data_IF_966497791084
#
_entry.id   IF_966497791084
#
_cell.length_a   1.000
_cell.length_b   1.000
_cell.length_c   1.000
_cell.angle_alpha   90.00
_cell.angle_beta   90.00
_cell.angle_gamma   90.00
#
_symmetry.space_group_name_H-M   'P 1'
#
loop_
_entity.id
_entity.type
_entity.pdbx_description
1 polymer ?
#
# COMPACT_ATOMS: atom_id res chain seq x y z
N UNK A 1 -22.17 19.62 8.16
CA UNK A 1 -20.46 19.37 7.79
C UNK A 1 -20.68 19.95 6.28
N UNK A 2 -19.59 20.63 5.78
CA UNK A 2 -19.51 20.83 4.54
C UNK A 2 -17.80 20.50 4.94
N UNK A 3 -17.52 19.77 2.95
CA UNK A 3 -16.18 19.23 3.09
C UNK A 3 -15.56 19.79 2.00
N UNK A 4 -14.77 20.15 2.03
CA UNK A 4 -13.85 20.64 0.44
C UNK A 4 -12.50 19.96 0.23
N UNK A 5 -12.17 19.43 -0.93
CA UNK A 5 -10.86 18.40 -0.51
C UNK A 5 -9.97 19.69 -2.16
N UNK A 6 -8.89 19.83 -1.00
CA UNK A 6 -7.39 20.61 -1.73
C UNK A 6 -6.30 19.03 -2.29
N UNK A 7 -6.22 19.72 -3.17
CA UNK A 7 -5.37 19.03 -4.35
C UNK A 7 -4.25 19.80 -5.23
N UNK A 8 -3.59 19.39 -6.15
CA UNK A 8 -2.96 20.12 -6.97
C UNK A 8 -3.13 19.27 -8.67
N UNK A 9 -3.57 20.32 -9.35
CA UNK A 9 -3.43 20.24 -10.58
C UNK A 9 -2.81 19.89 -11.59
N UNK A 10 -3.02 19.22 -12.93
CA UNK A 10 -1.60 18.78 -13.50
C UNK A 10 -0.25 19.83 -13.73
N UNK A 11 -0.99 21.62 -13.65
CA UNK A 11 -0.59 22.21 -13.35
C UNK A 11 0.78 22.98 -12.20
N UNK A 12 0.30 22.15 -11.07
CA UNK A 12 0.76 22.12 -9.60
C UNK A 12 0.12 23.41 -9.09
N UNK A 13 -1.00 23.77 -9.07
CA UNK A 13 -1.44 24.50 -8.80
C UNK A 13 -2.87 24.31 -7.68
N UNK A 14 -2.47 24.67 -6.43
CA UNK A 14 -3.48 24.18 -5.31
C UNK A 14 -5.07 24.71 -5.67
N UNK A 15 -5.90 23.74 -5.69
CA UNK A 15 -7.43 23.76 -5.71
C UNK A 15 -7.79 23.32 -4.83
N UNK A 16 -9.01 24.24 -4.46
CA UNK A 16 -9.97 23.76 -3.18
C UNK A 16 -11.45 23.61 -3.87
N UNK A 17 -11.44 21.96 -4.21
CA UNK A 17 -13.43 21.97 -4.75
C UNK A 17 -14.31 21.20 -3.77
N UNK A 18 -15.52 21.15 -4.53
CA UNK A 18 -16.32 20.17 -3.37
C UNK A 18 -15.82 18.63 -4.08
N UNK A 19 -16.00 17.45 -2.84
CA UNK A 19 -15.76 16.37 -3.13
C UNK A 19 -16.20 15.68 -4.32
N UNK A 20 -17.06 16.14 -5.10
CA UNK A 20 -18.49 15.41 -5.57
C UNK A 20 -17.69 16.22 -7.13
N UNK A 21 -17.13 17.21 -7.44
CA UNK A 21 -16.31 17.82 -8.79
C UNK A 21 -15.03 16.90 -8.70
N UNK A 22 -14.82 15.97 -8.26
CA UNK A 22 -13.94 14.89 -8.24
C UNK A 22 -14.50 13.37 -9.05
N UNK A 23 -15.41 13.40 -9.01
CA UNK A 23 -16.66 11.98 -8.78
C UNK A 23 -15.67 11.73 -10.46
N UNK A 24 -15.07 9.98 -10.44
CA UNK A 24 -14.24 10.04 -11.79
C UNK A 24 -13.19 10.42 -11.74
N UNK A 25 -12.76 11.03 -11.46
CA UNK A 25 -11.15 11.65 -11.57
C UNK A 25 -10.06 11.01 -11.21
N UNK A 26 -9.07 10.53 -12.09
CA UNK A 26 -7.80 9.67 -11.73
C UNK A 26 -7.10 10.49 -10.55
N UNK A 27 -7.91 10.95 -9.38
CA UNK A 27 -7.23 11.57 -8.00
C UNK A 27 -5.68 10.95 -7.30
N UNK A 28 -5.83 9.47 -7.54
CA UNK A 28 -4.68 8.80 -6.91
C UNK A 28 -3.48 8.71 -8.11
N UNK A 29 -3.32 9.39 -9.14
CA UNK A 29 -2.66 9.43 -10.24
C UNK A 29 -2.06 11.05 -10.22
N UNK A 30 -2.24 11.87 -9.60
CA UNK A 30 -2.06 13.28 -9.17
C UNK A 30 -0.64 13.34 -8.37
N UNK A 31 -0.15 14.82 -8.32
CA UNK A 31 1.00 14.97 -7.72
C UNK A 31 0.54 15.25 -6.04
N UNK A 32 1.32 14.71 -5.48
CA UNK A 32 1.50 14.67 -3.85
C UNK A 32 1.66 16.14 -3.46
N UNK A 33 0.18 15.98 -2.39
CA UNK A 33 -0.06 17.66 -2.25
C UNK A 33 1.19 18.66 -1.22
N UNK A 34 1.75 17.80 -0.60
CA UNK A 34 2.78 18.01 0.09
C UNK A 34 4.07 17.08 0.34
N UNK A 35 4.92 17.59 -0.83
CA UNK A 35 6.27 17.33 -0.65
C UNK A 35 7.13 17.28 0.96
N UNK A 36 7.63 16.34 1.47
CA UNK A 36 8.20 16.01 2.24
C UNK A 36 9.56 16.65 2.06
N UNK A 37 10.03 18.24 2.18
CA UNK A 37 11.09 18.57 1.89
C UNK A 37 12.08 17.94 3.20
N UNK A 38 13.39 17.69 2.97
CA UNK A 38 14.54 17.72 3.75
C UNK A 38 14.42 19.36 4.14
N UNK A 39 14.72 19.04 5.98
CA UNK A 39 14.77 20.07 6.57
C UNK A 39 15.84 20.46 6.50
N UNK A 40 16.83 21.73 6.59
CA UNK A 40 18.44 21.93 6.87
C UNK A 40 18.65 21.94 8.36
N UNK A 41 19.56 20.91 8.77
CA UNK A 41 20.34 20.50 10.11
C UNK A 41 19.50 19.55 10.75
N UNK A 42 18.58 18.90 10.39
CA UNK A 42 17.72 17.86 10.76
C UNK A 42 17.77 16.21 9.39
N UNK A 43 18.47 15.39 9.62
CA UNK A 43 18.30 14.18 8.88
C UNK A 43 16.93 13.36 9.16
N UNK A 44 15.54 13.97 8.50
CA UNK A 44 14.83 13.51 8.37
C UNK A 44 14.71 12.70 7.90
N UNK A 45 14.98 11.53 8.09
CA UNK A 45 15.24 10.20 6.65
C UNK A 45 14.05 10.38 6.07
N UNK A 46 14.13 10.94 4.90
CA UNK A 46 13.74 10.72 4.04
C UNK A 46 12.75 9.20 3.84
N UNK A 47 11.77 8.87 4.07
CA UNK A 47 11.32 7.39 3.79
C UNK A 47 10.87 7.46 2.54
N UNK A 48 11.43 6.95 1.39
CA UNK A 48 11.40 7.10 -0.06
C UNK A 48 10.69 5.26 0.07
N UNK A 49 9.34 5.44 -0.46
CA UNK A 49 9.09 3.80 -0.39
C UNK A 49 8.98 3.77 -2.31
N UNK A 50 9.41 2.65 -2.35
CA UNK A 50 8.96 2.11 -3.92
C UNK A 50 7.64 1.41 -4.08
N UNK A 51 6.62 1.08 -4.45
CA UNK A 51 5.50 0.64 -4.61
C UNK A 51 5.58 -0.63 -6.18
N UNK A 52 5.73 -1.89 -5.83
CA UNK A 52 5.79 -2.72 -7.15
C UNK A 52 4.45 -2.93 -7.63
N UNK A 53 3.30 -2.61 -6.97
CA UNK A 53 2.30 -2.02 -7.75
C UNK A 53 2.12 -1.18 -8.73
N UNK A 54 2.38 0.03 -8.28
CA UNK A 54 2.39 1.54 -8.92
C UNK A 54 3.86 2.01 -9.87
N UNK A 55 4.51 0.79 -9.79
CA UNK A 55 6.06 0.82 -9.87
C UNK A 55 6.75 2.14 -9.63
N UNK A 56 6.10 3.14 -9.00
CA UNK A 56 6.31 4.32 -8.64
C UNK A 56 6.97 4.81 -7.14
N UNK A 57 8.29 5.51 -6.96
CA UNK A 57 8.22 5.86 -5.31
C UNK A 57 7.52 7.19 -5.29
N UNK A 58 6.74 7.02 -3.91
CA UNK A 58 6.66 7.99 -3.28
C UNK A 58 7.44 8.38 -1.45
N UNK A 59 7.04 9.48 -1.30
CA UNK A 59 7.66 9.77 0.46
C UNK A 59 6.16 9.22 1.22
N UNK A 60 6.85 8.38 2.71
CA UNK A 60 5.72 7.95 3.53
C UNK A 60 6.51 9.06 4.68
N UNK A 61 5.54 9.26 5.56
CA UNK A 61 5.14 10.47 6.41
C UNK A 61 5.92 9.94 8.27
N UNK A 62 6.10 8.77 8.08
CA UNK A 62 6.55 8.02 9.03
C UNK A 62 6.91 6.70 8.85
N UNK A 63 7.79 6.07 9.46
CA UNK A 63 7.72 4.25 9.59
C UNK A 63 6.63 3.43 9.57
N UNK A 64 5.77 3.71 10.29
CA UNK A 64 4.65 3.29 10.60
C UNK A 64 3.33 3.44 9.08
N UNK A 65 3.73 4.92 8.28
CA UNK A 65 2.79 5.06 6.86
C UNK A 65 3.83 3.97 5.73
N UNK A 66 4.74 4.03 6.47
CA UNK A 66 5.95 2.98 4.98
C UNK A 66 5.43 1.58 5.08
N UNK A 67 5.32 0.71 6.86
CA UNK A 67 4.71 -0.21 6.60
C UNK A 67 3.37 -0.41 6.13
N UNK A 68 2.71 0.76 6.25
CA UNK A 68 1.05 0.57 5.77
C UNK A 68 1.03 -0.10 4.03
N UNK A 69 2.19 1.23 3.78
CA UNK A 69 2.06 0.81 2.30
C UNK A 69 2.96 -0.45 1.74
N UNK A 70 3.99 -0.79 2.65
CA UNK A 70 4.03 -2.64 2.21
C UNK A 70 2.81 -3.29 2.27
N UNK A 71 1.92 -3.14 3.20
CA UNK A 71 0.48 -4.51 3.17
C UNK A 71 -0.21 -3.41 1.97
N UNK A 72 -0.66 -2.55 1.56
CA UNK A 72 -1.46 -2.13 0.51
C UNK A 72 -0.89 -2.61 -0.68
N UNK A 73 0.71 -2.79 -1.26
CA UNK A 73 1.55 -2.81 -1.90
C UNK A 73 1.68 -4.41 -2.12
N UNK A 74 1.28 -4.88 -1.26
CA UNK A 74 0.60 -6.33 -1.57
C UNK A 74 -0.48 -6.90 -1.69
N UNK A 75 -1.15 -6.29 -1.76
CA UNK A 75 -3.08 -6.58 -1.45
C UNK A 75 -2.91 -6.85 -3.37
N UNK A 76 -3.27 -8.19 -3.18
CA UNK A 76 -3.69 -8.53 -4.93
C UNK A 76 -4.47 -7.36 -5.20
N UNK A 77 -5.63 -6.99 -4.54
CA UNK A 77 -6.98 -6.17 -4.97
C UNK A 77 -6.46 -4.50 -5.21
N UNK A 78 -5.11 -4.00 -5.17
CA UNK A 78 -4.82 -2.80 -5.46
C UNK A 78 -3.91 -2.89 -6.93
N UNK A 79 -4.33 -1.98 -7.67
CA UNK A 79 -4.15 -2.06 -9.19
C UNK A 79 -3.28 -0.21 -9.13
N UNK A 80 -3.12 0.42 -7.88
CA UNK A 80 -2.89 1.70 -8.13
C UNK A 80 -2.57 2.05 -6.87
N UNK A 81 -1.60 2.80 -6.04
CA UNK A 81 -0.94 3.07 -4.59
C UNK A 81 0.07 4.15 -4.68
N UNK A 82 -0.73 5.55 -4.51
CA UNK A 82 0.33 6.70 -3.83
C UNK A 82 -0.37 7.01 -2.72
N UNK A 83 0.91 7.66 -2.37
CA UNK A 83 0.80 8.96 -1.24
C UNK A 83 -0.51 9.63 -1.35
N UNK A 84 -1.06 9.90 -0.53
CA UNK A 84 -2.13 11.00 -0.68
C UNK A 84 -1.82 11.90 -1.47
N UNK A 85 -2.50 12.58 -2.42
CA UNK A 85 -2.49 13.60 -3.14
C UNK A 85 -3.70 14.72 -2.76
N UNK A 86 -4.52 14.55 -1.94
CA UNK A 86 -5.44 15.28 -1.35
C UNK A 86 -5.19 15.56 0.34
N UNK A 87 -5.97 16.86 0.72
CA UNK A 87 -6.52 17.28 2.15
C UNK A 87 -8.24 17.34 1.68
N UNK A 88 -8.64 17.00 3.09
CA UNK A 88 -9.72 17.25 3.28
C UNK A 88 -9.80 18.57 4.25
N UNK A 89 -10.79 19.78 3.55
CA UNK A 89 -11.01 20.52 4.56
C UNK A 89 -12.32 20.43 5.23
N UNK A 90 -12.65 20.71 6.09
CA UNK A 90 -14.28 20.35 6.23
C UNK A 90 -14.66 21.48 7.70
N UNK A 91 -15.99 21.98 7.78
CA UNK A 91 -16.76 23.02 8.48
C UNK A 91 -17.83 22.44 8.66
N UNK A 92 -18.08 22.51 10.26
CA UNK A 92 -19.69 22.51 10.62
C UNK A 92 -19.70 23.22 11.61
N UNK A 93 -20.84 24.29 11.49
CA UNK A 93 -21.44 25.63 11.94
C UNK A 93 -19.37 26.41 11.97
N UNK A 94 -19.36 26.63 13.46
CA UNK A 94 -17.88 27.69 13.82
C UNK A 94 -16.67 26.72 13.41
N UNK A 95 -17.17 25.25 13.79
CA UNK A 95 -15.62 24.39 13.59
C UNK A 95 -15.16 24.22 12.79
N UNK A 96 -14.35 23.81 12.28
CA UNK A 96 -13.06 23.77 11.36
C UNK A 96 -12.01 22.97 11.66
N UNK A 97 -11.58 22.33 10.43
CA UNK A 97 -10.88 21.26 10.86
C UNK A 97 -10.22 20.83 9.11
N UNK A 98 -8.65 19.80 9.42
CA UNK A 98 -8.36 19.16 8.19
C UNK A 98 -8.03 17.58 8.37
N UNK A 99 -8.23 16.85 7.45
CA UNK A 99 -7.79 15.54 7.31
C UNK A 99 -7.06 15.07 5.99
N UNK A 100 -5.73 14.81 6.63
CA UNK A 100 -4.69 14.24 5.78
C UNK A 100 -4.81 13.01 5.28
N UNK A 101 -5.45 12.55 4.57
CA UNK A 101 -5.57 10.99 3.68
C UNK A 101 -3.67 10.18 4.30
N UNK A 102 -4.18 9.12 4.10
CA UNK A 102 -2.69 8.32 4.22
C UNK A 102 -2.17 8.08 2.73
N UNK A 103 -3.54 7.36 1.68
CA UNK A 103 -3.20 7.46 0.40
C UNK A 103 -4.25 7.51 -0.62
N UNK A 104 -4.14 7.34 -1.38
CA UNK A 104 -4.89 6.94 -2.73
C UNK A 104 -4.61 5.88 -2.99
N UNK A 105 -5.52 5.26 -3.44
CA UNK A 105 -5.76 3.61 -4.42
C UNK A 105 -6.62 3.36 -5.35
N UNK A 106 -6.47 2.45 -6.33
CA UNK A 106 -7.47 1.88 -7.02
C UNK A 106 -7.02 0.66 -7.09
N UNK A 107 -8.59 -0.07 -7.02
CA UNK A 107 -8.89 -1.37 -6.91
C UNK A 107 -8.70 -2.06 -8.52
N UNK A 108 -8.43 -3.44 -8.24
CA UNK A 108 -8.37 -4.02 -9.81
C UNK A 108 -9.62 -3.57 -10.55
N UNK A 109 -10.56 -3.95 -9.80
CA UNK A 109 -12.32 -3.37 -10.18
C UNK A 109 -12.37 -2.16 -10.50
N UNK A 110 -11.23 -1.40 -10.62
CA UNK A 110 -11.60 0.31 -11.14
C UNK A 110 -11.87 1.11 -10.20
N UNK A 111 -12.39 0.59 -8.56
CA UNK A 111 -12.86 1.50 -7.41
C UNK A 111 -11.97 2.43 -6.67
N UNK A 112 -11.99 3.78 -6.96
CA UNK A 112 -11.01 4.27 -5.90
C UNK A 112 -11.52 3.88 -4.64
N UNK A 113 -9.83 4.17 -3.66
CA UNK A 113 -10.07 4.26 -2.06
C UNK A 113 -9.15 4.87 -1.62
N UNK A 114 -9.68 6.05 -0.78
CA UNK A 114 -9.22 6.75 0.24
C UNK A 114 -8.72 5.81 1.56
N UNK A 115 -7.65 6.03 1.90
CA UNK A 115 -7.36 5.83 3.50
C UNK A 115 -6.76 6.38 4.13
N UNK A 116 -7.44 6.03 5.71
CA UNK A 116 -7.41 6.93 6.72
C UNK A 116 -6.02 6.36 7.32
N UNK A 117 -4.97 6.63 8.25
CA UNK A 117 -4.16 5.88 8.71
C UNK A 117 -4.62 5.69 10.14
N UNK A 118 -3.65 4.33 10.60
CA UNK A 118 -4.30 4.23 12.22
C UNK A 118 -2.82 4.54 12.52
N UNK A 119 -3.42 4.97 13.36
CA UNK A 119 -1.41 6.08 14.09
C UNK A 119 -1.21 4.98 15.07
N UNK A 120 -0.19 4.95 15.15
CA UNK A 120 0.08 4.30 16.71
C UNK A 120 -0.86 2.94 16.94
N UNK A 121 -1.21 2.51 15.93
CA UNK A 121 -2.51 1.74 16.32
C UNK A 121 -3.79 2.06 16.60
N UNK A 122 -4.03 3.25 16.76
CA UNK A 122 -5.14 3.91 17.07
C UNK A 122 -5.84 4.03 15.83
N UNK A 123 -7.21 3.77 15.91
CA UNK A 123 -8.37 3.92 14.69
C UNK A 123 -8.26 5.42 14.28
N UNK A 124 -8.67 5.59 13.26
CA UNK A 124 -8.76 7.26 13.18
C UNK A 124 -9.91 7.58 13.62
N UNK A 125 -10.31 9.07 14.58
CA UNK A 125 -10.91 9.43 15.47
C UNK A 125 -12.69 9.78 14.55
N UNK A 126 -13.62 9.37 15.04
CA UNK A 126 -14.70 9.79 14.58
C UNK A 126 -14.82 11.19 13.76
N UNK A 127 -14.44 11.85 13.93
CA UNK A 127 -14.60 13.09 13.31
C UNK A 127 -14.21 12.99 11.55
N UNK A 128 -12.50 12.59 12.02
CA UNK A 128 -11.91 12.07 10.89
C UNK A 128 -12.54 11.07 10.01
N UNK A 129 -12.86 9.88 10.24
CA UNK A 129 -13.86 9.38 9.73
C UNK A 129 -14.87 9.72 9.52
N UNK A 130 -15.95 10.78 9.51
CA UNK A 130 -16.85 11.16 9.56
C UNK A 130 -16.82 12.18 8.30
N UNK A 131 -15.65 12.66 8.19
CA UNK A 131 -15.14 13.90 7.26
C UNK A 131 -14.65 13.14 5.93
N UNK A 132 -13.79 11.74 6.22
CA UNK A 132 -13.45 11.16 4.69
C UNK A 132 -14.95 10.19 4.59
N UNK A 133 -15.45 9.73 5.47
CA UNK A 133 -17.20 9.11 4.61
C UNK A 133 -17.79 10.32 3.72
N UNK A 134 -18.11 11.02 4.22
CA UNK A 134 -18.80 12.67 3.75
C UNK A 134 -17.98 13.06 2.33
N UNK A 135 -16.84 12.62 2.32
CA UNK A 135 -16.03 13.11 0.97
C UNK A 135 -15.66 12.17 0.10
N UNK A 136 -16.33 10.86 0.23
CA UNK A 136 -16.21 8.94 -0.27
C UNK A 136 -17.26 9.33 -0.67
N UNK A 137 -18.14 9.67 0.07
CA UNK A 137 -19.93 9.60 -0.85
C UNK A 137 -20.04 10.14 -1.90
N UNK A 138 -19.17 11.68 -1.83
CA UNK A 138 -19.91 12.70 -2.74
C UNK A 138 -18.73 12.51 -3.82
N UNK A 139 -17.45 11.93 -3.75
CA UNK A 139 -16.67 11.56 -4.90
C UNK A 139 -16.83 10.10 -5.60
N UNK A 140 -17.57 9.21 -4.76
CA UNK A 140 -17.65 7.78 -5.50
C UNK A 140 -15.90 7.36 -4.98
N UNK A 141 -15.82 7.27 -3.87
CA UNK A 141 -14.65 6.51 -2.91
C UNK A 141 -14.88 5.88 -2.28
N UNK A 142 -14.64 4.63 -2.08
CA UNK A 142 -14.22 3.82 -0.51
C UNK A 142 -13.28 4.02 0.43
N UNK A 143 -13.94 4.74 1.59
CA UNK A 143 -13.30 5.19 2.29
C UNK A 143 -13.08 3.86 3.53
N UNK A 144 -11.32 3.71 3.67
CA UNK A 144 -10.96 2.37 4.17
C UNK A 144 -9.66 2.76 5.30
N UNK A 145 -9.16 1.98 6.03
CA UNK A 145 -8.36 2.36 7.40
C UNK A 145 -6.87 1.55 6.97
N UNK A 146 -5.67 2.31 6.70
CA UNK A 146 -4.54 1.31 6.48
C UNK A 146 -4.49 0.83 7.60
N UNK A 147 -4.08 -1.04 7.50
CA UNK A 147 -3.88 -1.22 9.25
C UNK A 147 -2.41 -1.66 9.02
N UNK A 148 -1.44 -2.03 9.71
CA UNK A 148 -0.47 -2.25 9.80
C UNK A 148 -0.44 -3.91 10.94
N UNK A 149 -0.41 -5.16 10.46
CA UNK A 149 -0.30 -6.61 11.47
C UNK A 149 0.56 -6.04 12.20
N UNK A 150 0.65 -6.46 13.83
CA UNK A 150 1.41 -6.77 14.35
C UNK A 150 2.26 -8.04 14.57
N UNK A 151 3.64 -8.07 15.65
CA UNK A 151 4.08 -9.26 15.74
C UNK A 151 4.74 -9.81 14.89
N UNK A 152 4.62 -11.15 14.18
CA UNK A 152 5.36 -11.99 13.36
C UNK A 152 5.00 -11.68 11.92
N UNK A 153 3.62 -11.84 11.53
CA UNK A 153 2.62 -11.38 10.55
C UNK A 153 3.50 -10.22 9.81
N UNK A 154 3.95 -8.97 10.66
CA UNK A 154 4.48 -7.68 10.12
C UNK A 154 6.21 -8.04 10.01
N UNK A 155 6.88 -8.88 10.53
CA UNK A 155 8.47 -9.25 10.60
C UNK A 155 8.29 -9.71 9.07
N UNK A 156 7.48 -10.32 9.02
CA UNK A 156 7.77 -11.67 7.60
C UNK A 156 7.45 -10.67 6.00
N UNK A 157 6.40 -10.29 6.62
CA UNK A 157 5.99 -9.25 5.61
C UNK A 157 6.54 -8.37 4.89
N UNK A 158 7.39 -7.49 6.67
CA UNK A 158 8.49 -6.65 5.91
C UNK A 158 9.79 -7.40 5.45
N UNK A 159 10.41 -8.78 5.78
CA UNK A 159 11.38 -9.54 4.75
C UNK A 159 11.10 -9.77 3.71
N UNK A 160 9.54 -10.64 3.26
CA UNK A 160 9.43 -10.76 2.03
C UNK A 160 9.62 -9.28 0.89
N UNK A 161 9.07 -7.96 1.69
CA UNK A 161 8.90 -6.85 1.30
C UNK A 161 10.51 -6.45 0.37
N UNK A 162 11.81 -6.68 0.56
CA UNK A 162 12.83 -6.69 -0.04
C UNK A 162 13.22 -7.48 -1.61
N UNK A 163 12.32 -8.39 -2.03
CA UNK A 163 12.14 -9.17 -3.25
C UNK A 163 11.60 -8.59 -4.16
N UNK A 164 10.16 -7.83 -3.75
CA UNK A 164 9.33 -7.00 -4.37
C UNK A 164 9.23 -6.41 -5.86
N UNK A 165 10.71 -6.39 -6.30
CA UNK A 165 11.39 -5.64 -7.27
C UNK A 165 11.40 -6.57 -8.96
N UNK A 166 10.98 -6.29 -9.66
CA UNK A 166 11.16 -6.69 -10.92
C UNK A 166 12.06 -8.06 -11.53
N UNK A 167 13.23 -7.50 -10.46
CA UNK A 167 14.64 -7.78 -11.08
C UNK A 167 13.93 -9.75 -10.54
N UNK A 168 13.26 -9.58 -10.07
CA UNK A 168 13.09 -11.29 -9.13
C UNK A 168 11.78 -11.91 -9.83
N UNK A 169 11.42 -11.23 -10.90
CA UNK A 169 9.89 -11.68 -11.83
C UNK A 169 11.14 -12.68 -12.85
N UNK A 170 10.43 -13.61 -13.17
CA UNK A 170 10.97 -14.96 -14.32
C UNK A 170 9.49 -15.87 -14.00
N UNK A 171 8.70 -15.73 -15.49
CA UNK A 171 8.15 -16.22 -15.75
C UNK A 171 8.35 -17.83 -16.31
N UNK A 172 9.55 -18.54 -16.57
CA UNK A 172 9.84 -19.15 -16.74
C UNK A 172 10.11 -20.34 -15.37
N UNK A 173 10.72 -19.43 -14.84
CA UNK A 173 11.37 -20.20 -13.23
C UNK A 173 10.05 -19.72 -12.25
N UNK A 174 9.22 -19.04 -12.65
CA UNK A 174 7.53 -18.91 -11.70
C UNK A 174 7.07 -20.36 -11.60
N UNK A 175 6.63 -20.63 -13.55
CA UNK A 175 5.59 -22.27 -13.48
C UNK A 175 6.61 -23.14 -12.95
N UNK A 176 8.09 -23.66 -13.15
CA UNK A 176 8.55 -24.31 -12.49
C UNK A 176 8.23 -24.18 -10.57
N UNK A 177 8.43 -23.25 -10.26
CA UNK A 177 8.75 -23.31 -8.64
C UNK A 177 6.70 -22.97 -8.18
N UNK A 178 5.91 -23.08 -9.13
CA UNK A 178 4.41 -23.33 -8.70
C UNK A 178 4.48 -24.83 -8.55
N UNK A 179 5.12 -25.45 -9.59
CA UNK A 179 5.02 -27.38 -9.63
C UNK A 179 5.54 -27.47 -8.37
N UNK A 180 7.04 -27.20 -8.11
CA UNK A 180 7.66 -27.68 -7.55
C UNK A 180 6.96 -27.87 -5.56
N UNK A 181 6.56 -26.48 -5.33
CA UNK A 181 5.46 -25.99 -4.26
C UNK A 181 4.04 -26.62 -4.08
N UNK A 182 3.60 -27.00 -5.29
CA UNK A 182 2.17 -27.97 -5.27
C UNK A 182 2.04 -28.40 -3.97
N UNK A 183 2.42 -29.05 -2.99
CA UNK A 183 2.65 -29.53 -1.60
C UNK A 183 3.97 -28.78 -0.82
N UNK A 184 3.39 -28.47 0.46
CA UNK A 184 4.46 -27.33 1.08
C UNK A 184 5.80 -28.69 1.16
N UNK A 185 6.71 -27.32 1.06
CA UNK A 185 8.02 -27.87 0.77
C UNK A 185 8.83 -26.81 1.90
N UNK A 186 10.23 -27.10 2.27
CA UNK A 186 10.98 -26.63 2.66
C UNK A 186 11.48 -25.48 1.44
N UNK A 187 11.70 -23.80 1.79
CA UNK A 187 11.48 -22.81 0.97
C UNK A 187 13.29 -23.41 0.45
N UNK A 188 14.18 -23.42 0.86
CA UNK A 188 15.26 -23.61 0.17
C UNK A 188 15.56 -24.65 -0.66
N UNK A 189 14.56 -25.99 -0.24
CA UNK A 189 14.78 -27.16 -0.82
C UNK A 189 13.80 -27.08 -2.42
N UNK A 190 13.05 -26.64 -2.10
CA UNK A 190 12.19 -26.03 -3.87
C UNK A 190 12.91 -25.70 -4.81
N UNK A 191 13.63 -24.25 -4.05
CA UNK A 191 14.58 -23.66 -5.34
C UNK A 191 15.49 -24.37 -5.94
N UNK A 192 16.87 -24.96 -4.25
CA UNK A 192 17.31 -25.86 -4.71
C UNK A 192 17.54 -26.84 -5.64
N UNK A 193 16.59 -27.86 -5.55
CA UNK A 193 16.23 -28.62 -6.54
C UNK A 193 16.10 -28.61 -8.10
N UNK A 194 15.69 -27.07 -8.25
CA UNK A 194 15.87 -26.89 -9.61
C UNK A 194 16.94 -25.73 -10.25
N UNK A 195 17.82 -25.84 -9.09
CA UNK A 195 18.73 -24.78 -9.23
C UNK A 195 18.83 -22.91 -9.62
N UNK A 196 17.64 -22.98 -9.25
CA UNK A 196 17.02 -21.40 -8.86
C UNK A 196 17.31 -20.64 -8.11
N UNK A 197 17.61 -19.38 -8.42
CA UNK A 197 17.60 -18.77 -7.23
C UNK A 197 16.52 -18.42 -5.96
N UNK A 198 17.00 -18.87 -4.78
CA UNK A 198 15.54 -18.50 -3.62
C UNK A 198 15.44 -16.82 -3.60
N UNK A 199 15.65 -16.01 -4.03
CA UNK A 199 14.93 -14.42 -4.26
C UNK A 199 13.97 -15.02 -5.14
N UNK A 200 13.83 -15.82 -6.40
CA UNK A 200 12.37 -15.85 -6.88
C UNK A 200 11.26 -16.26 -6.16
N UNK A 201 11.45 -17.12 -5.26
CA UNK A 201 10.59 -18.41 -4.04
C UNK A 201 10.26 -16.77 -3.30
N UNK A 202 11.23 -16.10 -2.75
CA UNK A 202 10.53 -14.85 -1.74
C UNK A 202 10.09 -13.79 -2.60
N UNK A 203 10.34 -13.62 -3.96
CA UNK A 203 8.93 -12.85 -5.05
C UNK A 203 7.76 -13.44 -4.83
N UNK A 204 7.66 -14.78 -5.31
CA UNK A 204 6.28 -15.20 -5.54
C UNK A 204 5.52 -15.53 -3.85
N UNK A 205 6.26 -15.25 -2.83
CA UNK A 205 5.53 -14.99 -1.66
C UNK A 205 5.36 -13.48 -1.62
N UNK A 206 6.00 -12.53 -2.27
CA UNK A 206 5.53 -11.44 -1.90
C UNK A 206 4.03 -11.47 -3.13
N UNK A 207 4.22 -11.88 -4.20
CA UNK A 207 2.75 -11.46 -4.97
C UNK A 207 1.80 -12.13 -4.51
N UNK A 208 2.18 -12.95 -3.87
CA UNK A 208 0.69 -14.34 -3.18
C UNK A 208 0.88 -15.15 -4.14
N UNK A 209 1.48 -16.03 -4.60
CA UNK A 209 1.44 -16.75 -5.77
C UNK A 209 1.81 -18.14 -4.78
N UNK A 210 2.86 -18.21 -4.29
CA UNK A 210 3.35 -18.92 -3.07
C UNK A 210 2.53 -18.26 -1.30
N UNK A 211 2.35 -19.34 -0.34
CA UNK A 211 1.81 -18.97 0.83
C UNK A 211 2.97 -19.68 2.07
N UNK A 212 2.80 -19.36 2.92
CA UNK A 212 3.22 -19.94 4.14
C UNK A 212 2.45 -20.02 5.36
N UNK A 213 2.90 -20.40 6.58
CA UNK A 213 2.51 -20.08 7.70
C UNK A 213 3.05 -18.84 8.54
N UNK A 214 2.43 -17.75 8.22
CA UNK A 214 2.99 -16.10 8.30
C UNK A 214 2.88 -15.65 9.56
N UNK A 215 2.36 -16.40 10.80
CA UNK A 215 2.40 -16.54 12.12
C UNK A 215 3.70 -16.87 12.44
N UNK A 216 4.05 -17.64 12.05
CA UNK A 216 5.77 -18.50 12.20
C UNK A 216 7.27 -17.90 11.94
N UNK A 217 8.19 -17.43 12.44
CA UNK A 217 9.54 -16.83 11.64
C UNK A 217 9.39 -17.88 10.10
N UNK A 218 9.82 -16.63 9.06
CA UNK A 218 10.03 -17.32 8.03
C UNK A 218 11.50 -17.47 7.33
N UNK A 219 11.77 -18.37 7.62
CA UNK A 219 13.33 -18.83 7.61
C UNK A 219 13.26 -19.85 6.41
N UNK A 220 14.76 -20.20 5.74
CA UNK A 220 14.95 -21.15 4.41
C UNK A 220 14.08 -22.26 4.55
N UNK A 221 14.33 -22.86 5.83
CA UNK A 221 13.64 -24.02 6.32
C UNK A 221 11.55 -24.04 6.75
N UNK A 222 11.18 -23.06 6.34
CA UNK A 222 10.05 -23.04 6.41
C UNK A 222 9.34 -23.77 5.80
N UNK A 223 8.27 -24.20 5.31
CA UNK A 223 7.20 -24.87 4.78
C UNK A 223 6.63 -23.65 3.69
N UNK A 224 6.75 -23.89 2.19
CA UNK A 224 5.95 -22.92 1.41
C UNK A 224 5.75 -23.64 0.61
N UNK A 225 4.28 -23.09 -0.12
CA UNK A 225 3.35 -24.01 -1.18
C UNK A 225 2.95 -23.13 -2.15
N UNK A 226 2.11 -23.54 -2.86
CA UNK A 226 2.00 -22.57 -3.89
C UNK A 226 0.23 -22.16 -3.36
N UNK A 227 -0.24 -21.10 -3.21
CA UNK A 227 -1.30 -20.36 -3.24
C UNK A 227 -2.78 -20.82 -4.20
N UNK A 228 -4.06 -21.27 -3.71
CA UNK A 228 -4.88 -22.08 -4.29
C UNK A 228 -5.15 -21.53 -5.51
N UNK A 229 -5.05 -20.19 -5.65
CA UNK A 229 -5.49 -19.76 -7.25
C UNK A 229 -4.35 -20.43 -8.30
N UNK A 230 -5.10 -21.48 -8.56
CA UNK A 230 -4.97 -21.91 -10.02
C UNK A 230 -4.88 -21.21 -10.98
N UNK A 231 -3.51 -20.97 -11.92
CA UNK A 231 -3.69 -20.98 -13.51
C UNK A 231 -4.91 -20.50 -14.14
#
# INVERSE_FOLDING_TARGET
MEVQVRHRDVLGRERLVSPRALHGAPVEEWPVLHEQRPYNGRRSKVRQYWSSTTKKSFVCRSLEHRDAAMVLDRDPDVAFLSASSLQLEWRDGERTGVVDPAFMARAVGGQRRLYLYARGGREPDEQEAAVARAAGQEAGWQVRTARVPAGQLRRNLYLVSHFRHDENADEKARALLLHAFARPRPLCEGADCLALPRALCWYLLWTGELTTQWDLPLIPTSLVWADGETL
#
